data_IF_101354421014
#
_entry.id   IF_101354421014
#
_cell.length_a   1.000
_cell.length_b   1.000
_cell.length_c   1.000
_cell.angle_alpha   90.00
_cell.angle_beta   90.00
_cell.angle_gamma   90.00
#
_symmetry.space_group_name_H-M   'P 1'
#
loop_
_entity.id
_entity.type
_entity.pdbx_description
1 polymer ?
#
# COMPACT_ATOMS: atom_id res chain seq x y z
N UNK A 1 2.71 15.53 -12.09
CA UNK A 1 3.46 14.95 -10.89
C UNK A 1 3.02 13.71 -10.41
N UNK A 2 3.49 13.19 -9.62
CA UNK A 2 2.66 12.17 -8.44
C UNK A 2 2.46 12.82 -7.72
N UNK A 3 1.07 12.13 -6.98
CA UNK A 3 0.40 13.11 -6.01
C UNK A 3 0.67 13.27 -4.63
N UNK A 4 0.79 13.90 -3.50
CA UNK A 4 0.76 13.24 -2.71
C UNK A 4 -0.26 11.78 -1.78
N UNK A 5 0.13 11.05 -0.38
CA UNK A 5 -0.53 10.28 -0.15
C UNK A 5 -1.91 11.05 0.49
N UNK A 6 -2.69 10.33 0.69
CA UNK A 6 -3.78 10.55 1.65
C UNK A 6 -4.18 9.95 2.32
N UNK A 7 -4.85 10.68 4.03
CA UNK A 7 -5.74 9.78 4.72
C UNK A 7 -7.43 10.89 5.23
N UNK A 8 -8.00 9.81 6.24
CA UNK A 8 -9.54 10.46 6.01
C UNK A 8 -9.12 11.28 7.69
N UNK A 9 -9.53 12.44 7.47
CA UNK A 9 -9.77 13.90 9.07
C UNK A 9 -10.13 13.11 10.29
N UNK A 10 -11.34 12.92 10.13
CA UNK A 10 -11.99 12.16 10.78
C UNK A 10 -12.74 10.74 10.94
N UNK A 11 -12.63 9.77 12.22
CA UNK A 11 -12.78 8.73 11.74
C UNK A 11 -14.38 8.28 11.98
N UNK A 12 -14.79 7.47 11.56
CA UNK A 12 -16.42 6.99 11.25
C UNK A 12 -16.57 5.77 11.95
N UNK A 13 -17.83 5.10 11.82
CA UNK A 13 -18.23 3.77 11.88
C UNK A 13 -19.26 3.14 11.02
N UNK A 14 -19.51 2.06 10.66
CA UNK A 14 -20.97 1.47 10.59
C UNK A 14 -20.98 0.01 10.68
N UNK A 15 -22.30 0.20 10.25
CA UNK A 15 -22.80 -1.24 11.31
C UNK A 15 -23.56 -1.90 10.30
N UNK A 16 -23.58 -3.00 10.08
CA UNK A 16 -24.22 -3.88 9.00
C UNK A 16 -24.20 -5.70 9.05
N UNK A 17 -24.89 -5.95 7.97
CA UNK A 17 -24.62 -7.34 7.77
C UNK A 17 -23.51 -7.53 7.16
N UNK A 18 -22.99 -8.70 7.32
CA UNK A 18 -21.79 -9.47 6.89
C UNK A 18 -22.53 -10.10 5.03
N UNK A 19 -22.60 -9.84 4.20
CA UNK A 19 -23.01 -10.46 2.54
C UNK A 19 -22.99 -11.99 2.99
N UNK A 20 -21.78 -12.41 2.90
CA UNK A 20 -21.79 -14.19 2.98
C UNK A 20 -21.75 -14.65 4.63
N UNK A 21 -21.07 -14.08 5.29
CA UNK A 21 -21.90 -14.74 6.86
C UNK A 21 -22.58 -14.93 6.97
N UNK A 22 -23.70 -13.30 7.13
CA UNK A 22 -24.51 -13.28 7.72
C UNK A 22 -24.82 -12.48 9.37
N UNK A 23 -23.28 -11.77 9.71
CA UNK A 23 -23.03 -11.70 10.86
C UNK A 23 -23.19 -10.05 10.93
N UNK A 24 -23.80 -9.77 12.06
CA UNK A 24 -23.49 -8.18 12.40
C UNK A 24 -22.72 -7.90 12.73
N UNK A 25 -21.92 -7.05 12.07
CA UNK A 25 -20.64 -6.13 12.32
C UNK A 25 -20.19 -5.05 11.69
N UNK A 26 -19.52 -4.25 13.39
CA UNK A 26 -19.21 -3.38 13.18
C UNK A 26 -18.24 -2.68 12.50
N UNK A 27 -17.76 -1.91 11.68
CA UNK A 27 -16.26 -2.00 11.05
C UNK A 27 -15.51 0.18 11.64
N UNK A 28 -15.05 0.22 11.81
CA UNK A 28 -14.23 1.34 12.74
C UNK A 28 -13.22 1.27 11.64
N UNK A 29 -13.10 2.86 10.87
CA UNK A 29 -12.18 3.25 10.03
C UNK A 29 -11.58 4.96 10.32
N UNK A 30 -10.17 4.67 10.96
CA UNK A 30 -9.26 5.74 11.56
C UNK A 30 -8.46 5.99 10.41
N UNK A 31 -8.12 7.62 10.71
CA UNK A 31 -6.96 7.73 9.59
C UNK A 31 -5.26 7.08 10.15
N UNK A 32 -4.80 6.50 9.41
CA UNK A 32 -3.32 5.87 9.30
C UNK A 32 -2.42 6.81 8.88
N UNK A 33 -1.29 6.61 9.02
CA UNK A 33 0.29 7.91 9.12
C UNK A 33 0.62 7.08 7.62
N UNK A 34 1.48 8.05 7.26
CA UNK A 34 1.81 7.64 5.70
C UNK A 34 2.38 6.80 5.48
N UNK A 35 2.29 5.84 4.70
CA UNK A 35 2.73 4.78 4.39
C UNK A 35 2.21 3.42 4.60
N UNK A 36 1.34 3.47 5.71
CA UNK A 36 0.24 2.62 5.87
C UNK A 36 0.04 1.67 4.93
N UNK A 37 -0.86 2.19 4.01
CA UNK A 37 -1.95 1.32 2.88
C UNK A 37 -3.24 1.23 4.10
N UNK A 38 -3.95 0.17 3.26
CA UNK A 38 -5.50 0.01 4.26
C UNK A 38 -4.81 -1.27 4.87
N UNK A 39 -5.53 -1.06 6.35
CA UNK A 39 -4.73 -2.05 6.97
C UNK A 39 -5.74 -2.35 8.04
N UNK A 40 -6.27 -3.36 8.22
CA UNK A 40 -7.82 -4.14 8.38
C UNK A 40 -7.02 -4.53 10.46
N UNK A 41 -7.68 -4.65 11.23
CA UNK A 41 -7.82 -5.35 12.58
C UNK A 41 -8.84 -5.80 13.19
N UNK A 42 -8.79 -7.38 13.24
CA UNK A 42 -9.39 -8.29 13.49
C UNK A 42 -9.71 -8.16 15.12
N UNK A 43 -10.69 -7.33 15.43
CA UNK A 43 -10.72 -7.06 17.05
C UNK A 43 -11.62 -7.97 18.06
N UNK A 44 -12.10 -8.97 17.38
CA UNK A 44 -12.97 -9.63 17.77
C UNK A 44 -12.00 -11.36 18.04
N UNK A 45 -10.44 -11.37 17.82
CA UNK A 45 -9.86 -12.56 17.69
C UNK A 45 -8.47 -11.46 18.78
N UNK A 46 -7.83 -12.80 19.41
CA UNK A 46 -6.98 -12.19 20.22
C UNK A 46 -5.53 -11.25 19.82
N UNK A 47 -5.23 -10.27 20.24
CA UNK A 47 -4.08 -9.17 20.09
C UNK A 47 -5.00 -8.69 18.41
N UNK A 48 -5.81 -8.54 18.15
CA UNK A 48 -6.38 -8.01 17.16
C UNK A 48 -5.41 -8.15 15.86
N UNK A 49 -4.63 -9.69 15.49
CA UNK A 49 -4.18 -9.24 14.43
C UNK A 49 -4.91 -8.50 13.30
N UNK A 50 -3.25 -7.58 12.82
CA UNK A 50 -3.16 -6.90 11.25
C UNK A 50 -2.99 -7.65 10.27
N UNK A 51 -4.56 -7.32 9.22
CA UNK A 51 -4.55 -8.08 7.74
C UNK A 51 -4.20 -6.69 6.97
N UNK A 52 -2.61 -6.27 6.27
CA UNK A 52 -2.74 -5.61 5.31
C UNK A 52 -3.06 -5.81 3.82
N UNK A 53 -4.13 -4.61 3.49
CA UNK A 53 -4.56 -4.71 1.98
C UNK A 53 -3.74 -4.72 1.02
N UNK A 54 -2.63 -5.74 0.70
CA UNK A 54 -2.25 -6.24 -0.58
C UNK A 54 -2.24 -7.50 -1.06
N UNK A 55 -1.13 -7.95 -2.22
CA UNK A 55 -1.48 -8.69 -3.14
C UNK A 55 -0.36 -9.61 -2.29
N UNK A 56 -0.09 -9.81 -1.25
CA UNK A 56 0.81 -11.18 -0.68
C UNK A 56 -0.37 -11.53 0.37
N UNK A 57 -1.39 -10.50 0.77
CA UNK A 57 -1.96 -10.99 1.87
C UNK A 57 -3.68 -12.14 1.34
N UNK A 58 -3.91 -11.82 -0.59
CA UNK A 58 -4.52 -12.56 -0.56
C UNK A 58 -4.64 -13.79 -0.65
N UNK A 59 -5.65 -14.86 0.11
CA UNK A 59 -6.10 -16.04 -0.31
C UNK A 59 -7.34 -16.15 -0.79
N UNK A 60 -7.45 -17.59 -1.49
CA UNK A 60 -8.34 -17.74 -2.34
C UNK A 60 -9.76 -18.11 -1.87
N UNK A 61 -10.91 -17.47 -2.26
CA UNK A 61 -12.17 -17.28 -2.20
C UNK A 61 -12.87 -17.44 -3.29
N UNK A 62 -14.37 -17.67 -3.32
CA UNK A 62 -15.11 -17.70 -4.10
C UNK A 62 -16.26 -16.49 -3.90
N UNK A 63 -16.52 -15.69 -4.95
CA UNK A 63 -17.69 -14.67 -5.17
C UNK A 63 -17.12 -13.33 -4.32
N UNK A 64 -15.75 -13.28 -4.00
CA UNK A 64 -15.21 -12.38 -3.42
C UNK A 64 -13.96 -12.12 -2.82
N UNK A 65 -13.36 -10.63 -2.82
CA UNK A 65 -11.60 -10.87 -2.42
C UNK A 65 -11.55 -10.75 -0.48
N UNK A 66 -10.85 -11.89 -0.56
CA UNK A 66 -10.66 -12.43 1.04
C UNK A 66 -9.21 -12.20 1.04
N UNK A 67 -8.95 -11.46 2.28
CA UNK A 67 -7.29 -11.71 2.75
C UNK A 67 -7.23 -11.96 4.25
N UNK A 68 -6.05 -12.71 4.04
CA UNK A 68 -5.70 -13.25 4.99
C UNK A 68 -3.99 -13.06 5.98
N UNK A 69 -3.68 -13.23 6.93
CA UNK A 69 -2.24 -13.34 7.32
C UNK A 69 -2.92 -14.36 8.95
N UNK A 70 -2.06 -14.97 8.95
CA UNK A 70 -2.07 -16.56 9.73
C UNK A 70 -3.39 -16.65 10.00
N UNK A 71 -3.86 -16.63 11.12
CA UNK A 71 -5.23 -17.13 11.71
C UNK A 71 -6.28 -16.37 11.58
N UNK A 72 -6.21 -14.81 11.01
CA UNK A 72 -6.35 -13.76 10.67
C UNK A 72 -7.49 -13.65 9.26
N UNK A 73 -8.74 -13.77 8.71
CA UNK A 73 -9.51 -13.48 7.62
C UNK A 73 -10.53 -12.96 7.64
N UNK A 74 -10.58 -12.10 6.38
CA UNK A 74 -11.08 -10.69 5.83
C UNK A 74 -11.98 -11.17 4.90
N UNK A 75 -13.02 -11.15 4.46
CA UNK A 75 -14.06 -11.26 3.42
C UNK A 75 -14.39 -9.99 3.00
N UNK A 76 -14.84 -9.84 1.50
CA UNK A 76 -15.84 -8.64 0.79
C UNK A 76 -14.60 -7.04 1.33
N UNK A 77 -13.83 -7.15 0.87
CA UNK A 77 -12.79 -5.88 0.97
C UNK A 77 -12.88 -4.75 -0.01
N UNK A 78 -13.28 -5.86 -1.59
CA UNK A 78 -13.48 -4.86 -2.93
C UNK A 78 -14.26 -4.06 -2.70
N UNK A 79 -15.57 -3.60 -2.13
CA UNK A 79 -16.19 -2.72 -2.04
C UNK A 79 -15.45 -0.95 -1.45
N UNK A 80 -14.96 -1.80 -0.53
CA UNK A 80 -13.91 -0.06 0.22
C UNK A 80 -12.91 -0.06 -0.45
N UNK A 81 -12.17 -1.02 -0.74
CA UNK A 81 -10.67 -0.93 -1.52
C UNK A 81 -11.08 0.17 -2.81
N UNK A 82 -12.42 -0.04 -3.23
CA UNK A 82 -12.71 0.57 -4.44
C UNK A 82 -13.11 1.93 -4.15
N UNK A 83 -13.49 2.29 -2.85
CA UNK A 83 -14.29 3.59 -2.41
C UNK A 83 -12.18 4.25 -1.71
N UNK A 84 -11.87 3.39 -1.65
CA UNK A 84 -10.49 4.16 -1.21
C UNK A 84 -9.60 4.33 -2.06
N UNK A 85 -9.57 3.79 -3.10
CA UNK A 85 -8.89 3.79 -4.51
C UNK A 85 -9.28 5.04 -5.35
N UNK A 86 -10.60 5.10 -5.56
CA UNK A 86 -11.37 6.06 -6.61
C UNK A 86 -11.39 7.34 -5.66
N UNK A 87 -11.48 7.38 -4.61
CA UNK A 87 -11.48 8.95 -3.53
C UNK A 87 -9.63 9.34 -3.57
N UNK A 88 -8.67 8.62 -4.00
CA UNK A 88 -7.57 8.89 -3.66
C UNK A 88 -7.04 8.78 -1.84
N UNK A 89 -7.70 8.07 -1.33
CA UNK A 89 -7.29 7.57 -0.17
C UNK A 89 -6.82 6.13 0.29
N UNK A 90 -5.31 6.50 0.66
CA UNK A 90 -3.98 5.69 0.70
C UNK A 90 -4.30 4.86 1.94
N UNK A 91 -3.96 5.79 2.98
CA UNK A 91 -4.03 5.22 4.13
C UNK A 91 -5.22 5.69 5.53
N UNK A 92 -5.41 4.50 5.99
CA UNK A 92 -6.52 4.01 6.99
C UNK A 92 -6.29 2.76 7.77
N UNK A 93 -6.38 2.68 9.13
CA UNK A 93 -7.12 1.70 10.00
C UNK A 93 -7.65 1.36 9.99
N UNK A 94 -8.75 0.03 9.58
CA UNK A 94 -10.36 -0.54 9.51
C UNK A 94 -10.29 -1.81 11.09
N UNK A 95 -10.82 -1.37 11.72
CA UNK A 95 -11.21 -2.29 12.87
C UNK A 95 -12.45 -3.09 12.85
N UNK A 96 -12.49 -4.04 12.71
CA UNK A 96 -13.61 -5.06 12.42
C UNK A 96 -13.88 -5.69 13.65
N UNK A 97 -14.84 -5.95 14.09
CA UNK A 97 -15.58 -7.16 14.98
C UNK A 97 -15.74 -8.49 14.42
N UNK A 98 -15.85 -9.02 13.61
CA UNK A 98 -15.83 -10.02 12.72
C UNK A 98 -15.18 -10.18 11.27
N UNK A 99 -15.52 -11.32 10.78
CA UNK A 99 -14.98 -11.79 9.82
C UNK A 99 -15.01 -11.29 8.21
N UNK A 100 -15.69 -10.15 8.09
CA UNK A 100 -16.63 -9.78 6.89
C UNK A 100 -16.36 -8.08 7.00
N UNK A 101 -16.17 -7.41 5.90
CA UNK A 101 -16.51 -5.69 5.40
C UNK A 101 -18.16 -5.86 5.73
N UNK A 102 -18.85 -4.93 6.19
CA UNK A 102 -20.35 -4.71 6.27
C UNK A 102 -20.62 -4.67 4.91
N UNK A 103 -21.86 -5.54 4.19
CA UNK A 103 -22.42 -5.16 3.16
C UNK A 103 -23.13 -4.40 2.89
N UNK A 104 -23.54 -3.97 3.75
CA UNK A 104 -25.04 -2.42 3.54
C UNK A 104 -25.89 -2.81 2.74
N UNK A 105 -25.74 -2.01 1.87
CA UNK A 105 -27.38 -2.04 0.23
C UNK A 105 -26.62 -2.84 -0.55
N UNK A 106 -25.35 -3.33 -0.47
CA UNK A 106 -24.86 -4.00 -1.46
C UNK A 106 -23.88 -3.16 -2.67
N UNK A 107 -23.86 -2.02 -2.83
CA UNK A 107 -23.35 -1.37 -3.40
C UNK A 107 -21.76 -0.63 -3.11
N UNK A 108 -21.20 0.43 -3.36
CA UNK A 108 -20.12 1.04 -2.45
C UNK A 108 -20.54 2.64 -1.83
N UNK A 109 -21.97 2.95 -2.17
CA UNK A 109 -22.23 3.76 -2.37
C UNK A 109 -22.37 4.86 -0.68
N UNK A 110 -22.51 3.91 0.04
CA UNK A 110 -22.82 3.94 1.65
C UNK A 110 -21.56 4.55 2.36
N UNK A 111 -20.67 3.22 1.76
CA UNK A 111 -19.28 3.75 2.21
C UNK A 111 -18.23 4.56 1.67
N UNK A 112 -18.70 5.14 0.24
CA UNK A 112 -18.27 6.15 -0.04
C UNK A 112 -18.77 7.27 0.14
N UNK A 113 -19.63 7.45 0.57
CA UNK A 113 -20.16 8.72 1.45
C UNK A 113 -20.07 9.07 2.89
N UNK A 114 -19.62 7.84 3.19
CA UNK A 114 -19.03 7.94 4.66
C UNK A 114 -17.52 8.92 4.49
N UNK A 115 -16.54 8.22 3.67
CA UNK A 115 -15.09 8.44 3.50
C UNK A 115 -15.19 9.51 3.28
N UNK A 116 -16.78 10.40 2.07
CA UNK A 116 -16.83 11.93 1.72
C UNK A 116 -16.71 12.77 2.80
N UNK A 117 -17.65 12.30 3.64
CA UNK A 117 -18.31 12.75 4.98
C UNK A 117 -16.61 12.89 6.24
N UNK A 118 -16.22 12.47 6.40
CA UNK A 118 -15.09 11.99 6.91
C UNK A 118 -13.35 13.38 6.67
N UNK A 119 -14.09 13.40 5.20
CA UNK A 119 -12.96 14.12 4.86
C UNK A 119 -11.74 13.80 4.66
N UNK A 120 -10.57 14.87 3.52
CA UNK A 120 -9.60 13.93 3.19
C UNK A 120 -8.51 14.99 4.00
N UNK A 121 -7.46 14.20 4.29
CA UNK A 121 -6.53 15.43 4.76
C UNK A 121 -4.90 14.29 4.10
N UNK A 122 -4.08 15.71 3.19
CA UNK A 122 -3.18 15.00 2.29
C UNK A 122 -1.88 14.89 3.43
N UNK A 123 -1.35 14.35 3.07
CA UNK A 123 0.18 13.90 4.06
C UNK A 123 1.47 13.91 3.03
N UNK A 124 2.40 14.76 3.94
CA UNK A 124 4.01 14.33 3.09
C UNK A 124 4.31 13.35 2.95
N UNK A 125 3.82 12.70 2.17
CA UNK A 125 4.95 11.40 1.28
C UNK A 125 4.21 11.48 0.00
N UNK A 126 4.73 10.94 -0.79
CA UNK A 126 4.45 10.97 -2.73
C UNK A 126 3.31 9.41 -2.33
N UNK A 127 2.44 9.52 -3.42
CA UNK A 127 2.05 8.46 -3.58
C UNK A 127 3.08 7.38 -4.84
N UNK A 128 3.18 5.92 -4.61
CA UNK A 128 3.74 5.53 -5.76
C UNK A 128 3.05 5.18 -6.78
N UNK A 129 3.64 5.40 -8.30
CA UNK A 129 2.61 4.73 -9.40
C UNK A 129 3.81 4.16 -10.18
N UNK A 130 2.93 3.45 -10.25
CA UNK A 130 3.03 2.51 -11.81
C UNK A 130 2.60 2.38 -12.76
N UNK A 131 3.40 2.58 -14.05
CA UNK A 131 3.16 2.45 -15.14
C UNK A 131 3.82 1.03 -15.79
N UNK A 132 2.33 0.77 -16.65
CA UNK A 132 2.53 -0.82 -17.09
C UNK A 132 3.40 -0.01 -19.09
N UNK A 133 4.47 -0.67 -19.02
CA UNK A 133 5.35 -0.40 -20.12
C UNK A 133 5.33 -1.34 -21.06
N UNK A 134 4.58 -2.40 -20.83
CA UNK A 134 4.20 -3.69 -21.87
C UNK A 134 3.05 -4.41 -21.56
N UNK A 135 1.90 -5.02 -22.49
CA UNK A 135 0.86 -6.03 -22.24
C UNK A 135 0.94 -6.47 -21.21
N UNK A 136 0.18 -6.65 -19.79
CA UNK A 136 0.46 -7.68 -19.01
C UNK A 136 -1.17 -8.79 -19.19
N UNK A 137 -1.32 -9.84 -19.46
CA UNK A 137 -2.68 -10.86 -19.65
C UNK A 137 -2.77 -11.68 -18.68
N UNK A 138 -3.91 -11.81 -18.33
CA UNK A 138 -4.50 -13.08 -17.78
C UNK A 138 -5.68 -13.91 -18.68
N UNK A 139 -5.79 -15.32 -18.63
CA UNK A 139 -6.60 -15.83 -19.79
C UNK A 139 -7.07 -16.78 -18.49
N UNK A 140 -8.51 -17.35 -18.27
CA UNK A 140 -8.78 -18.71 -17.88
C UNK A 140 -9.89 -18.99 -19.11
N UNK A 141 -9.85 -19.80 -19.90
CA UNK A 141 -11.11 -19.96 -20.91
C UNK A 141 -11.40 -18.83 -21.63
N UNK A 142 -12.79 -18.84 -21.45
CA UNK A 142 -13.43 -17.74 -22.14
C UNK A 142 -13.23 -16.45 -21.71
N UNK A 143 -12.53 -16.45 -20.24
CA UNK A 143 -12.51 -15.02 -19.81
C UNK A 143 -10.99 -14.71 -19.75
N UNK A 144 -10.94 -13.28 -20.15
CA UNK A 144 -9.54 -12.30 -20.30
C UNK A 144 -9.64 -11.13 -19.81
N UNK A 145 -8.54 -10.74 -19.13
CA UNK A 145 -8.15 -9.71 -18.63
C UNK A 145 -6.62 -9.21 -18.87
N UNK A 146 -6.33 -8.17 -19.55
CA UNK A 146 -5.51 -7.07 -19.85
C UNK A 146 -4.82 -5.77 -19.27
N UNK A 147 -3.86 -5.69 -18.74
CA UNK A 147 -3.44 -4.39 -18.60
C UNK A 147 -1.92 -4.08 -20.15
N UNK A 148 -3.00 -3.12 -20.85
CA UNK A 148 -1.99 -2.46 -21.68
C UNK A 148 -1.80 -1.19 -21.06
N UNK A 149 -0.23 -0.15 -21.61
CA UNK A 149 0.26 0.66 -21.43
C UNK A 149 -0.23 1.95 -21.35
N UNK A 150 -0.34 2.74 -20.77
CA UNK A 150 -0.99 4.20 -20.87
C UNK A 150 -0.47 5.28 -20.05
N UNK A 151 -0.38 6.59 -20.84
CA UNK A 151 0.96 7.50 -19.98
C UNK A 151 0.39 8.12 -18.64
N UNK A 152 -1.54 7.98 -17.93
CA UNK A 152 -1.68 8.68 -17.56
C UNK A 152 -3.22 8.17 -16.75
N UNK A 153 -3.13 7.51 -15.83
CA UNK A 153 -3.85 7.56 -14.79
C UNK A 153 -5.20 5.62 -15.37
N UNK A 154 -5.77 5.81 -14.81
CA UNK A 154 -6.31 3.87 -14.86
C UNK A 154 -7.69 3.92 -15.76
N UNK A 155 -7.64 3.42 -17.09
CA UNK A 155 -9.07 3.32 -17.22
C UNK A 155 -9.35 1.78 -17.63
N UNK A 156 -10.39 1.67 -17.69
CA UNK A 156 -11.14 0.43 -17.17
C UNK A 156 -12.32 -0.07 -18.85
N UNK A 157 -12.15 -1.09 -19.44
CA UNK A 157 -13.39 -1.00 -19.98
C UNK A 157 -13.97 -2.62 -20.48
N UNK A 158 -14.62 -3.08 -19.61
CA UNK A 158 -15.36 -3.80 -18.96
C UNK A 158 -16.58 -4.73 -20.38
N UNK A 159 -16.48 -5.63 -20.66
CA UNK A 159 -16.95 -6.93 -21.56
C UNK A 159 -17.91 -7.42 -20.66
N UNK A 160 -19.36 -7.68 -20.57
CA UNK A 160 -20.06 -8.04 -19.17
C UNK A 160 -21.15 -9.67 -20.44
N UNK A 161 -20.93 -10.45 -20.53
CA UNK A 161 -21.92 -11.14 -20.97
C UNK A 161 -22.55 -12.16 -20.06
N UNK A 162 -23.64 -11.86 -19.40
CA UNK A 162 -24.77 -12.61 -18.56
C UNK A 162 -25.50 -13.61 -19.23
N UNK A 163 -25.17 -14.60 -19.58
CA UNK A 163 -26.01 -15.57 -20.23
C UNK A 163 -26.86 -16.04 -19.95
N UNK A 164 -28.31 -15.25 -19.60
CA UNK A 164 -29.33 -14.75 -18.90
C UNK A 164 -30.35 -14.12 -20.18
N UNK A 165 -31.17 -14.82 -20.17
CA UNK A 165 -32.27 -14.17 -21.05
C UNK A 165 -33.07 -13.03 -20.42
N UNK A 166 -32.89 -11.92 -21.48
CA UNK A 166 -33.00 -10.62 -20.99
C UNK A 166 -31.89 -10.10 -20.57
N UNK A 167 -31.05 -9.91 -20.25
CA UNK A 167 -29.68 -9.49 -20.50
C UNK A 167 -28.97 -9.82 -21.50
N UNK A 168 -29.00 -8.80 -22.39
CA UNK A 168 -27.64 -8.73 -23.34
C UNK A 168 -26.44 -8.39 -22.81
N UNK A 169 -25.40 -8.65 -23.84
CA UNK A 169 -24.11 -8.28 -23.42
C UNK A 169 -23.89 -7.09 -22.50
N UNK A 170 -23.21 -6.13 -22.39
CA UNK A 170 -23.41 -4.86 -21.58
C UNK A 170 -22.05 -4.59 -21.08
N UNK A 171 -21.32 -3.45 -21.66
CA UNK A 171 -19.68 -2.77 -21.69
C UNK A 171 -20.45 -1.67 -21.28
N UNK A 172 -18.96 -1.62 -20.32
CA UNK A 172 -18.65 -0.39 -19.49
C UNK A 172 -17.45 0.26 -20.33
N UNK A 173 -17.34 1.76 -20.06
CA UNK A 173 -16.04 2.00 -20.41
C UNK A 173 -15.69 2.96 -19.25
N UNK A 174 -14.74 3.33 -18.70
CA UNK A 174 -14.41 4.23 -17.90
C UNK A 174 -12.61 4.89 -17.51
N UNK A 175 -12.90 6.23 -17.25
CA UNK A 175 -11.42 6.73 -16.28
C UNK A 175 -12.03 6.32 -15.23
N UNK A 176 -11.22 6.15 -13.86
CA UNK A 176 -11.45 5.75 -12.77
C UNK A 176 -10.68 6.84 -11.88
N UNK A 177 -11.88 7.97 -11.59
CA UNK A 177 -11.72 9.30 -10.86
C UNK A 177 -12.97 9.35 -10.02
N UNK A 178 -12.98 10.23 -8.64
CA UNK A 178 -13.82 10.29 -7.67
C UNK A 178 -14.91 10.78 -8.52
N UNK A 179 -15.32 11.68 -9.19
CA UNK A 179 -16.52 11.94 -10.10
C UNK A 179 -17.05 10.53 -10.43
N UNK A 180 -16.45 10.25 -11.73
CA UNK A 180 -16.93 9.04 -12.24
C UNK A 180 -17.44 7.72 -11.30
N UNK A 181 -16.41 7.57 -10.42
CA UNK A 181 -16.76 6.58 -9.59
C UNK A 181 -17.91 6.78 -8.68
N UNK A 182 -18.09 7.73 -7.80
CA UNK A 182 -19.08 8.08 -7.24
C UNK A 182 -20.90 8.44 -8.14
N UNK A 183 -20.38 8.37 -9.15
CA UNK A 183 -22.09 8.82 -10.19
C UNK A 183 -22.38 7.67 -10.77
N UNK A 184 -21.32 6.31 -11.23
CA UNK A 184 -21.71 5.52 -12.30
C UNK A 184 -21.23 4.10 -11.88
N UNK A 185 -20.21 4.30 -10.47
CA UNK A 185 -19.84 2.97 -10.51
C UNK A 185 -20.23 2.89 -8.69
N UNK A 186 -20.16 3.45 -7.76
CA UNK A 186 -20.24 3.26 -6.26
C UNK A 186 -21.87 2.80 -6.44
N UNK A 187 -22.94 3.50 -7.00
CA UNK A 187 -24.08 2.81 -6.48
C UNK A 187 -24.27 1.33 -7.05
N UNK A 188 -24.01 0.89 -8.10
CA UNK A 188 -24.18 -0.65 -8.35
C UNK A 188 -23.78 -1.67 -7.43
N UNK A 189 -25.28 -2.19 -7.32
CA UNK A 189 -24.63 -3.50 -6.14
C UNK A 189 -24.45 -4.84 -6.57
N UNK A 190 -24.18 -5.40 -5.83
CA UNK A 190 -23.94 -6.78 -6.39
C UNK A 190 -25.15 -7.40 -6.74
N UNK A 191 -24.95 -8.63 -7.63
CA UNK A 191 -25.84 -9.61 -8.01
C UNK A 191 -25.85 -11.44 -8.17
N UNK A 192 -26.58 -12.07 -8.00
CA UNK A 192 -26.52 -13.33 -8.67
C UNK A 192 -27.47 -13.40 -9.85
N UNK A 193 -27.45 -15.31 -10.30
CA UNK A 193 -28.20 -15.75 -11.00
C UNK A 193 -29.32 -16.04 -10.23
N UNK A 194 -30.84 -16.47 -10.55
CA UNK A 194 -31.76 -17.19 -9.63
C UNK A 194 -31.75 -18.70 -9.28
N UNK A 195 -30.43 -19.22 -10.42
CA UNK A 195 -30.00 -20.40 -10.65
C UNK A 195 -29.03 -20.79 -9.79
N UNK A 196 -28.45 -19.81 -9.18
CA UNK A 196 -27.20 -20.01 -8.49
C UNK A 196 -27.39 -19.70 -6.92
N UNK A 197 -28.71 -19.45 -6.52
CA UNK A 197 -28.85 -19.11 -4.99
C UNK A 197 -29.07 -20.12 -4.36
N UNK A 198 -29.45 -21.04 -4.51
CA UNK A 198 -29.32 -22.78 -4.39
C UNK A 198 -28.07 -23.20 -3.95
N UNK A 199 -27.31 -23.36 -5.18
CA UNK A 199 -25.58 -23.78 -4.52
C UNK A 199 -25.12 -22.78 -3.90
N UNK A 200 -25.08 -21.37 -3.97
CA UNK A 200 -24.75 -20.40 -2.96
C UNK A 200 -25.11 -20.55 -0.88
N UNK A 201 -26.11 -20.62 -1.22
CA UNK A 201 -27.12 -21.13 -0.01
C UNK A 201 -26.67 -22.39 0.50
N UNK A 202 -25.90 -23.49 -0.26
CA UNK A 202 -25.42 -24.64 0.07
C UNK A 202 -24.03 -24.57 0.15
N UNK A 203 -23.71 -23.63 -0.44
CA UNK A 203 -22.09 -23.99 0.21
C UNK A 203 -21.93 -22.66 1.07
N UNK A 204 -22.51 -22.15 1.84
CA UNK A 204 -22.85 -21.14 3.12
C UNK A 204 -22.38 -19.71 2.90
N UNK A 205 -22.89 -19.43 1.25
CA UNK A 205 -22.72 -17.84 1.38
C UNK A 205 -24.08 -17.63 0.98
N UNK A 206 -23.80 -16.01 1.19
CA UNK A 206 -25.02 -15.36 0.67
C UNK A 206 -25.70 -15.41 2.34
N UNK A 207 -25.84 -15.51 3.32
CA UNK A 207 -26.31 -15.26 4.73
C UNK A 207 -27.13 -14.28 4.77
N UNK A 208 -26.14 -13.09 4.33
CA UNK A 208 -27.09 -12.05 4.96
C UNK A 208 -27.33 -11.43 3.27
N UNK A 209 -27.55 -12.10 2.35
CA UNK A 209 -28.07 -11.68 1.34
C UNK A 209 -29.80 -10.78 1.29
N UNK A 210 -30.47 -9.93 0.54
CA UNK A 210 -31.60 -9.67 1.03
C UNK A 210 -32.20 -8.71 -0.33
N UNK A 211 -33.19 -9.01 -0.46
CA UNK A 211 -33.35 -8.14 -1.90
C UNK A 211 -32.85 -6.74 -2.11
N UNK A 212 -32.88 -6.26 -0.76
CA UNK A 212 -32.37 -4.69 -0.51
C UNK A 212 -31.12 -4.59 -0.91
N UNK A 213 -30.17 -5.61 -0.52
CA UNK A 213 -28.74 -5.68 -0.64
C UNK A 213 -28.13 -6.39 -1.63
N UNK A 214 -28.93 -7.68 -2.57
CA UNK A 214 -28.33 -8.06 -4.04
C UNK A 214 -29.44 -8.21 -4.83
N UNK A 215 -29.00 -8.12 -6.18
CA UNK A 215 -29.81 -8.40 -7.27
C UNK A 215 -30.17 -9.55 -7.54
N UNK A 216 -31.33 -10.20 -7.45
CA UNK A 216 -31.45 -11.83 -7.95
C UNK A 216 -31.93 -11.52 -9.29
N UNK A 217 -31.10 -11.79 -10.53
CA UNK A 217 -31.20 -12.05 -12.13
C UNK A 217 -32.47 -13.09 -12.51
N UNK A 218 -33.62 -13.08 -12.00
CA UNK A 218 -34.44 -13.68 -12.64
C UNK A 218 -34.78 -13.82 -14.32
N UNK A 219 -34.90 -15.31 -15.44
CA UNK A 219 -35.18 -15.26 -16.44
C UNK A 219 -36.84 -14.43 -16.49
N UNK A 220 -37.70 -15.05 -15.91
CA UNK A 220 -38.56 -14.99 -15.53
C UNK A 220 -39.40 -12.78 -14.99
N UNK A 221 -38.41 -12.39 -14.55
CA UNK A 221 -39.11 -11.48 -13.98
C UNK A 221 -37.88 -9.97 -14.86
N UNK A 222 -38.24 -8.71 -15.50
CA UNK A 222 -37.41 -7.64 -15.74
C UNK A 222 -36.77 -7.51 -14.07
N UNK A 223 -35.37 -7.27 -14.31
CA UNK A 223 -34.74 -6.76 -12.80
C UNK A 223 -34.70 -4.72 -12.98
N UNK A 224 -34.91 -5.18 -11.35
CA UNK A 224 -34.82 -3.27 -10.66
C UNK A 224 -33.33 -2.50 -10.75
N UNK A 225 -33.27 -2.23 -11.84
CA UNK A 225 -31.90 -1.48 -11.56
C UNK A 225 -31.80 0.01 -11.04
N UNK A 226 -30.77 0.62 -10.64
CA UNK A 226 -30.70 1.65 -9.96
C UNK A 226 -30.07 2.62 -10.55
N UNK A 227 -28.95 1.77 -11.81
CA UNK A 227 -28.65 3.20 -12.75
C UNK A 227 -28.43 1.88 -13.96
N UNK A 228 -28.53 2.70 -15.41
CA UNK A 228 -27.85 1.61 -16.40
C UNK A 228 -27.49 0.62 -16.00
N UNK A 229 -27.17 -0.63 -16.85
CA UNK A 229 -26.32 -1.54 -16.89
C UNK A 229 -25.56 -2.10 -15.44
N UNK A 230 -25.95 -1.69 -14.39
CA UNK A 230 -26.06 -1.69 -12.50
C UNK A 230 -25.45 -3.04 -12.95
N UNK A 231 -24.58 -4.30 -13.21
CA UNK A 231 -24.04 -5.42 -13.24
C UNK A 231 -22.83 -5.62 -13.87
N UNK A 232 -22.26 -4.70 -14.95
CA UNK A 232 -21.28 -4.30 -15.51
C UNK A 232 -20.56 -3.62 -14.61
N UNK A 233 -21.51 -2.45 -14.48
CA UNK A 233 -20.84 -1.59 -13.36
C UNK A 233 -20.28 -1.90 -12.24
N UNK A 234 -21.63 -2.85 -11.70
CA UNK A 234 -20.86 -3.42 -10.17
C UNK A 234 -18.85 -4.52 -10.58
N UNK A 235 -19.17 -5.30 -11.80
CA UNK A 235 -18.08 -5.68 -12.25
C UNK A 235 -16.61 -5.18 -12.12
N UNK A 236 -16.89 -3.76 -12.31
CA UNK A 236 -15.93 -2.91 -12.71
C UNK A 236 -15.61 -2.24 -11.08
N UNK A 237 -16.05 -2.13 -10.32
CA UNK A 237 -16.12 -1.68 -8.58
C UNK A 237 -15.52 -2.84 -8.10
N UNK A 238 -15.57 -4.15 -8.36
CA UNK A 238 -14.75 -5.30 -8.26
C UNK A 238 -13.71 -5.08 -8.25
N UNK A 239 -13.64 -4.95 -9.69
CA UNK A 239 -12.09 -5.14 -10.43
C UNK A 239 -11.38 -3.33 -9.79
N UNK A 240 -11.88 -2.54 -9.48
CA UNK A 240 -11.20 -1.37 -9.27
C UNK A 240 -10.19 -1.74 -7.80
N UNK A 241 -11.64 -2.47 -6.35
CA UNK A 241 -11.28 -2.92 -5.42
C UNK A 241 -9.83 -3.94 -5.32
N UNK A 242 -9.98 -5.10 -6.31
CA UNK A 242 -9.03 -5.78 -6.96
C UNK A 242 -8.02 -5.53 -7.00
N UNK A 243 -7.81 -4.56 -7.93
CA UNK A 243 -6.28 -3.64 -8.63
C UNK A 243 -5.72 -2.66 -7.41
N UNK A 244 -6.61 -2.39 -6.73
CA UNK A 244 -6.17 -1.41 -5.00
C UNK A 244 -4.85 -2.36 -4.73
N UNK A 245 -5.25 -3.87 -4.54
CA UNK A 245 -4.28 -4.23 -4.03
C UNK A 245 -2.76 -4.03 -4.44
N UNK A 246 -2.37 -3.76 -5.74
CA UNK A 246 -0.79 -3.28 -6.11
C UNK A 246 -0.47 -2.23 -5.41
N UNK A 247 -1.19 -1.52 -4.14
CA UNK A 247 -0.25 -0.83 -3.46
C UNK A 247 0.13 0.61 -4.26
N UNK A 248 -0.09 0.64 -6.03
CA UNK A 248 0.01 2.39 -6.22
C UNK A 248 -1.17 2.06 -7.02
N UNK A 249 -0.85 3.84 -7.46
CA UNK A 249 -1.82 4.35 -8.64
C UNK A 249 -0.98 3.71 -9.63
N UNK A 250 -2.57 3.62 -10.68
CA UNK A 250 -1.57 2.36 -11.98
C UNK A 250 -1.73 3.51 -12.91
N UNK A 251 -0.62 3.32 -13.69
CA UNK A 251 -1.33 4.04 -15.84
C UNK A 251 -1.42 3.06 -16.35
N UNK A 252 -2.59 2.74 -16.00
CA UNK A 252 -3.01 1.52 -17.41
C UNK A 252 -4.42 1.70 -18.03
N UNK A 253 -4.67 0.90 -18.98
CA UNK A 253 -5.69 0.29 -19.58
C UNK A 253 -6.06 -1.00 -19.71
N UNK A 254 -6.87 -0.97 -18.52
CA UNK A 254 -7.89 -2.05 -18.32
C UNK A 254 -8.45 -2.40 -19.70
N UNK A 255 -8.56 -3.85 -19.80
CA UNK A 255 -9.24 -4.15 -21.06
C UNK A 255 -9.68 -5.56 -20.05
N UNK A 256 -11.28 -6.08 -19.89
CA UNK A 256 -11.94 -6.80 -18.86
C UNK A 256 -12.90 -7.56 -20.01
N UNK A 257 -12.77 -8.92 -19.93
CA UNK A 257 -14.05 -9.84 -20.48
C UNK A 257 -14.40 -11.08 -19.67
N UNK A 258 -15.35 -10.97 -19.04
CA UNK A 258 -16.30 -11.70 -17.72
C UNK A 258 -15.03 -11.96 -17.03
N UNK A 259 -14.54 -11.38 -16.70
CA UNK A 259 -13.51 -11.19 -15.40
C UNK A 259 -14.33 -11.34 -14.14
N UNK A 260 -13.21 -12.09 -13.10
CA UNK A 260 -13.94 -12.07 -12.20
C UNK A 260 -12.83 -12.21 -10.67
N UNK A 261 -12.71 -12.21 -9.30
CA UNK A 261 -12.07 -12.03 -8.47
C UNK A 261 -10.91 -12.79 -8.69
N UNK A 262 -10.76 -13.96 -9.02
CA UNK A 262 -9.68 -15.44 -9.34
C UNK A 262 -8.61 -14.60 -10.42
N UNK A 263 -9.47 -14.21 -12.00
CA UNK A 263 -8.73 -13.83 -12.76
C UNK A 263 -7.86 -12.19 -12.26
N UNK A 264 -8.58 -11.43 -11.82
CA UNK A 264 -8.68 -10.00 -11.28
C UNK A 264 -6.58 -10.09 -9.88
N UNK A 265 -7.06 -10.97 -9.31
CA UNK A 265 -6.33 -11.51 -8.67
C UNK A 265 -4.98 -12.01 -9.08
N UNK A 266 -5.07 -12.87 -10.15
CA UNK A 266 -3.83 -13.28 -11.00
C UNK A 266 -3.31 -11.64 -11.80
N UNK A 267 -4.04 -10.94 -12.05
CA UNK A 267 -3.25 -9.44 -12.51
C UNK A 267 -2.85 -9.07 -11.80
N UNK A 268 -3.39 -8.76 -10.51
CA UNK A 268 -2.82 -8.12 -9.56
C UNK A 268 -1.39 -8.49 -9.31
N UNK A 269 -1.44 -10.24 -9.07
CA UNK A 269 -0.27 -10.70 -8.86
C UNK A 269 0.88 -10.52 -9.78
N UNK A 270 0.49 -10.63 -11.32
CA UNK A 270 1.50 -10.28 -12.39
C UNK A 270 2.19 -8.94 -12.11
N UNK A 271 1.19 -7.48 -11.93
CA UNK A 271 1.67 -6.35 -11.95
C UNK A 271 2.58 -6.08 -10.68
N UNK A 272 2.44 -6.83 -9.45
CA UNK A 272 3.32 -6.99 -8.66
C UNK A 272 4.59 -7.52 -9.03
N UNK A 273 4.88 -8.43 -9.79
CA UNK A 273 5.95 -9.16 -9.78
C UNK A 273 6.44 -8.56 -10.82
N UNK A 274 5.81 -7.84 -11.87
CA UNK A 274 6.53 -6.84 -12.37
C UNK A 274 7.24 -5.92 -12.19
N UNK A 275 6.57 -4.92 -11.33
CA UNK A 275 6.87 -3.99 -10.21
C UNK A 275 8.25 -4.49 -9.37
N UNK A 276 8.13 -5.39 -8.81
CA UNK A 276 9.23 -5.93 -8.07
C UNK A 276 10.60 -6.00 -8.81
N UNK A 277 10.07 -7.00 -10.04
CA UNK A 277 11.23 -6.99 -11.18
C UNK A 277 12.02 -5.91 -11.60
N UNK A 278 11.11 -4.59 -12.33
CA UNK A 278 11.57 -3.32 -12.30
C UNK A 278 12.38 -2.51 -11.42
N UNK A 279 11.92 -2.47 -9.82
CA UNK A 279 12.62 -2.20 -8.66
C UNK A 279 13.87 -2.81 -8.69
N UNK A 280 14.03 -4.13 -8.93
CA UNK A 280 15.51 -4.69 -8.55
C UNK A 280 16.04 -4.46 -10.13
N UNK A 281 15.82 -4.49 -11.16
CA UNK A 281 16.43 -3.90 -12.07
C UNK A 281 16.85 -2.76 -12.05
N UNK A 282 16.47 -1.53 -11.47
CA UNK A 282 16.72 0.04 -11.20
C UNK A 282 15.96 0.23 -12.01
N UNK A 283 15.34 0.02 -13.40
CA UNK A 283 14.47 0.40 -13.88
C UNK A 283 13.23 1.65 -13.55
N UNK A 284 12.63 1.24 -12.37
CA UNK A 284 11.98 2.11 -11.45
C UNK A 284 12.61 2.04 -10.09
N UNK A 285 13.23 3.45 -9.93
CA UNK A 285 13.81 4.04 -8.51
C UNK A 285 12.79 3.41 -7.58
N UNK A 286 12.65 2.62 -6.71
CA UNK A 286 11.82 2.79 -5.52
C UNK A 286 11.62 3.94 -5.45
N UNK A 287 10.26 4.71 -4.57
CA UNK A 287 10.57 5.79 -3.82
C UNK A 287 11.18 6.00 -3.13
N UNK A 288 12.23 6.87 -3.13
CA UNK A 288 12.85 6.94 -2.61
C UNK A 288 12.35 7.35 -1.49
N UNK A 289 12.18 7.14 0.00
CA UNK A 289 11.65 7.74 1.01
C UNK A 289 11.98 8.94 1.58
N UNK A 290 13.95 9.04 1.34
CA UNK A 290 14.16 10.72 1.39
C UNK A 290 15.52 10.38 0.67
N UNK A 291 15.17 11.32 0.10
CA UNK A 291 15.85 11.44 -1.46
C UNK A 291 17.22 12.77 -0.29
N UNK A 292 17.95 12.64 -1.72
CA UNK A 292 19.05 14.04 -0.98
C UNK A 292 19.29 14.64 -0.44
N UNK A 293 18.27 16.13 -1.20
CA UNK A 293 17.04 17.09 -0.64
C UNK A 293 16.27 17.17 0.52
N UNK A 294 15.70 15.78 0.56
CA UNK A 294 15.31 15.66 1.85
C UNK A 294 16.09 15.30 2.66
N UNK A 295 16.93 14.51 3.24
CA UNK A 295 17.99 14.50 3.77
C UNK A 295 19.07 15.68 4.40
N UNK A 296 18.93 16.43 3.04
CA UNK A 296 19.53 17.69 3.61
C UNK A 296 18.47 18.77 4.17
N UNK A 297 17.36 18.88 4.15
CA UNK A 297 16.53 19.77 4.59
C UNK A 297 16.46 19.26 6.03
N UNK A 298 16.68 18.14 6.68
CA UNK A 298 16.48 17.10 7.99
C UNK A 298 17.93 17.29 8.78
N UNK A 299 19.15 17.07 7.67
CA UNK A 299 20.34 16.96 8.54
C UNK A 299 20.89 18.88 8.14
N UNK A 300 22.21 19.34 8.88
CA UNK A 300 22.55 20.45 8.91
C UNK A 300 23.35 20.19 7.92
N UNK A 301 24.37 18.61 8.03
CA UNK A 301 25.49 18.43 7.23
C UNK A 301 25.54 18.54 5.60
N UNK A 302 26.76 18.99 5.51
CA UNK A 302 27.46 18.99 3.80
C UNK A 302 28.02 18.54 3.28
N UNK A 303 28.85 19.11 2.47
CA UNK A 303 30.10 18.14 1.89
C UNK A 303 31.11 19.04 2.64
N UNK A 304 32.13 18.54 2.78
CA UNK A 304 32.58 17.07 2.72
C UNK A 304 31.60 16.06 3.56
N UNK A 305 31.21 16.40 4.51
CA UNK A 305 30.76 15.53 5.74
C UNK A 305 29.37 15.31 5.86
N UNK A 306 28.96 14.97 5.00
CA UNK A 306 27.51 14.49 4.56
C UNK A 306 27.58 13.25 3.95
N UNK A 307 26.86 12.06 4.50
CA UNK A 307 27.88 10.80 4.65
C UNK A 307 26.45 9.57 4.18
N UNK A 308 25.29 9.87 3.67
CA UNK A 308 24.42 9.44 3.67
C UNK A 308 23.50 10.32 1.85
N UNK A 309 23.70 9.38 0.87
CA UNK A 309 23.33 9.82 -0.29
C UNK A 309 21.93 9.54 -0.15
N UNK A 310 21.45 8.31 0.40
CA UNK A 310 19.72 7.84 0.13
C UNK A 310 19.49 7.28 1.34
N UNK A 311 18.13 7.47 1.53
CA UNK A 311 17.25 6.70 2.58
C UNK A 311 16.66 5.97 1.98
N UNK A 312 16.98 4.34 1.53
CA UNK A 312 15.75 3.13 0.60
C UNK A 312 14.64 1.89 1.61
N UNK A 313 14.70 2.41 2.66
CA UNK A 313 13.44 2.00 3.45
C UNK A 313 13.34 2.59 4.76
N UNK A 314 12.25 2.71 5.50
CA UNK A 314 11.97 3.36 6.55
C UNK A 314 10.84 2.88 6.77
N UNK A 315 10.82 2.37 8.92
CA UNK A 315 9.34 2.23 9.35
C UNK A 315 9.31 2.73 10.17
N UNK A 316 8.33 3.67 9.51
CA UNK A 316 7.98 5.02 10.81
C UNK A 316 9.26 5.93 11.37
N UNK A 317 9.42 5.50 12.73
CA UNK A 317 10.79 6.45 13.30
C UNK A 317 11.11 5.05 14.05
N UNK A 318 11.21 3.83 13.80
CA UNK A 318 11.65 2.17 14.07
C UNK A 318 12.98 1.80 13.76
N UNK A 319 12.55 1.81 12.44
CA UNK A 319 14.00 1.33 11.36
C UNK A 319 14.02 2.43 10.57
N UNK A 320 15.29 2.57 9.86
CA UNK A 320 15.78 3.22 8.71
C UNK A 320 16.99 2.67 8.00
N UNK A 321 16.75 2.26 6.67
CA UNK A 321 17.55 1.84 5.72
C UNK A 321 18.73 2.76 5.03
N UNK A 322 19.44 3.26 4.88
CA UNK A 322 20.17 4.17 3.74
C UNK A 322 21.80 3.35 2.90
N UNK A 323 21.81 4.23 2.27
CA UNK A 323 22.90 4.31 0.83
C UNK A 323 24.10 5.36 1.40
N UNK A 324 25.52 4.71 1.44
CA UNK A 324 26.60 5.63 1.08
C UNK A 324 27.45 5.18 0.13
N UNK A 325 27.58 5.46 -0.95
CA UNK A 325 28.52 5.21 -2.15
C UNK A 325 29.66 5.29 -1.72
N UNK A 326 31.00 4.86 -1.81
CA UNK A 326 32.17 4.92 -1.09
C UNK A 326 33.06 5.76 -2.65
N UNK A 327 33.03 6.77 -2.68
CA UNK A 327 34.30 7.10 -4.31
C UNK A 327 35.83 7.46 -4.15
N UNK A 328 36.32 6.82 -4.71
CA UNK A 328 37.61 7.63 -4.42
C UNK A 328 38.39 9.38 -4.51
N UNK A 329 36.96 9.60 -5.13
CA UNK A 329 37.03 11.29 -4.90
C UNK A 329 36.95 11.66 -3.32
N UNK A 330 36.30 10.84 -2.67
CA UNK A 330 36.20 11.45 -1.01
C UNK A 330 37.16 12.10 -0.85
N UNK A 331 37.34 13.11 0.03
CA UNK A 331 38.22 13.62 0.74
C UNK A 331 39.31 13.50 1.82
N UNK A 332 39.12 12.47 2.15
CA UNK A 332 39.60 11.28 3.06
C UNK A 332 40.35 10.18 2.61
N UNK A 333 40.19 10.47 1.33
CA UNK A 333 41.43 8.93 0.98
C UNK A 333 42.91 9.61 0.06
N UNK A 334 43.40 10.93 0.43
CA UNK A 334 43.92 11.61 0.13
C UNK A 334 44.83 11.25 1.32
N UNK A 335 44.30 11.16 2.66
CA UNK A 335 44.89 10.96 3.20
C UNK A 335 45.07 9.55 4.38
N UNK A 336 44.09 8.84 3.81
CA UNK A 336 43.99 7.29 4.61
C UNK A 336 43.44 6.24 4.17
N UNK A 337 44.49 5.69 3.58
CA UNK A 337 45.36 5.97 3.27
C UNK A 337 46.42 5.99 1.48
N UNK A 338 47.82 6.95 1.64
CA UNK A 338 48.38 6.84 0.68
C UNK A 338 48.59 5.66 -0.21
N UNK A 339 48.36 5.40 -1.45
CA UNK A 339 48.78 4.33 -1.87
C UNK A 339 47.48 3.15 -1.43
N UNK A 340 47.15 3.05 -0.86
CA UNK A 340 46.27 1.66 -0.08
C UNK A 340 45.02 2.65 0.24
N UNK A 341 43.89 3.08 -0.32
CA UNK A 341 42.61 3.92 0.51
C UNK A 341 41.69 2.65 0.84
N UNK A 342 41.71 3.27 2.52
CA UNK A 342 40.26 2.61 3.57
C UNK A 342 39.63 3.58 4.07
N UNK A 343 38.05 3.67 3.66
CA UNK A 343 37.40 4.26 4.37
C UNK A 343 37.69 4.37 6.01
N UNK A 344 37.88 5.67 6.53
CA UNK A 344 38.23 5.35 8.32
C UNK A 344 37.25 4.92 8.88
N UNK A 345 37.22 4.22 9.78
CA UNK A 345 35.83 3.30 10.27
C UNK A 345 35.22 4.19 11.21
N UNK A 346 35.90 5.01 11.67
CA UNK A 346 34.76 6.61 12.40
C UNK A 346 33.75 7.01 11.36
N UNK A 347 34.49 7.38 10.17
CA UNK A 347 33.68 8.11 9.18
C UNK A 347 32.32 6.67 8.60
N UNK A 348 32.70 5.39 8.88
CA UNK A 348 31.44 4.40 8.83
C UNK A 348 30.36 4.57 10.14
N UNK A 349 30.91 4.87 11.64
CA UNK A 349 30.09 5.67 12.69
C UNK A 349 29.37 6.62 12.41
N UNK A 350 29.99 7.91 12.21
CA UNK A 350 29.08 8.96 11.67
C UNK A 350 28.03 9.27 10.32
N UNK A 351 28.28 7.94 9.56
CA UNK A 351 27.44 7.70 8.57
C UNK A 351 25.90 7.04 8.97
N UNK A 352 26.62 6.18 9.96
CA UNK A 352 24.84 5.38 10.73
C UNK A 352 24.64 6.33 11.70
N UNK A 353 25.20 7.44 12.36
CA UNK A 353 24.74 8.47 13.05
C UNK A 353 24.42 9.39 12.47
N UNK A 354 24.54 9.93 11.28
CA UNK A 354 23.34 10.63 9.89
C UNK A 354 22.39 10.11 9.83
N UNK A 355 22.50 8.33 9.48
CA UNK A 355 21.01 8.13 9.07
C UNK A 355 20.32 7.87 10.43
N UNK A 356 20.63 7.79 11.42
CA UNK A 356 19.63 7.85 13.21
C UNK A 356 19.10 8.98 12.86
N UNK A 357 20.20 10.15 12.91
CA UNK A 357 19.74 11.59 12.90
C UNK A 357 18.44 11.69 12.12
N UNK A 358 18.56 11.15 10.18
CA UNK A 358 17.00 11.56 9.70
C UNK A 358 15.93 10.31 10.84
N UNK A 359 16.20 9.74 10.92
CA UNK A 359 15.13 9.32 11.45
C UNK A 359 14.82 9.52 12.94
N UNK A 360 15.66 10.29 13.38
CA UNK A 360 15.07 10.67 14.50
C UNK A 360 14.48 12.32 14.74
N UNK A 361 15.16 12.95 13.60
CA UNK A 361 14.62 14.43 13.35
C UNK A 361 13.70 14.66 13.06
N UNK A 362 12.65 13.75 11.71
CA UNK A 362 11.77 13.56 11.66
C UNK A 362 10.68 13.62 12.06
N UNK A 363 10.87 12.94 13.45
CA UNK A 363 9.72 12.83 14.43
C UNK A 363 9.57 13.94 15.23
N UNK A 364 10.54 15.24 14.65
CA UNK A 364 10.32 16.32 15.82
C UNK A 364 10.45 17.70 14.42
N UNK A 365 9.84 17.21 13.27
CA UNK A 365 10.02 18.17 12.06
C UNK A 365 8.91 19.23 12.83
N UNK A 366 9.53 20.57 12.09
CA UNK A 366 9.35 21.99 13.11
C UNK A 366 9.40 22.31 13.90
N UNK A 367 10.19 21.37 15.16
CA UNK A 367 10.53 21.77 16.14
C UNK A 367 12.37 22.86 16.22
N UNK A 368 12.54 22.95 14.90
CA UNK A 368 14.40 23.84 14.65
C UNK A 368 15.14 22.94 15.28
N UNK A 369 14.92 21.58 16.27
CA UNK A 369 15.90 21.15 17.13
C UNK A 369 17.11 20.05 16.20
N UNK A 370 18.00 20.11 16.70
CA UNK A 370 19.58 19.07 16.05
C UNK A 370 19.58 17.86 17.01
N UNK A 371 19.55 16.92 16.39
CA UNK A 371 20.01 15.76 16.94
C UNK A 371 21.87 16.04 17.53
N UNK A 372 22.31 15.86 18.35
CA UNK A 372 23.74 16.05 18.72
C UNK A 372 24.04 14.79 19.24
N UNK A 373 25.10 13.94 18.61
CA UNK A 373 25.48 12.45 19.32
C UNK A 373 26.09 12.91 20.49
N UNK A 374 25.45 12.10 21.39
CA UNK A 374 26.30 12.57 23.03
C UNK A 374 26.99 11.30 23.42
N UNK A 375 27.13 10.27 23.29
CA UNK A 375 27.92 8.89 23.12
C UNK A 375 27.63 8.06 22.38
N UNK A 376 28.72 6.87 21.66
CA UNK A 376 28.87 5.81 21.04
C UNK A 376 29.62 4.67 22.32
N UNK A 377 28.44 3.74 21.87
CA UNK A 377 29.02 2.39 22.61
C UNK A 377 28.97 1.29 21.93
N UNK A 378 29.61 0.37 22.53
CA UNK A 378 29.66 -1.49 21.72
C UNK A 378 30.07 -1.03 20.57
N UNK A 379 30.74 -0.32 19.95
CA UNK A 379 31.22 -0.34 18.83
C UNK A 379 32.35 -1.59 18.37
N UNK A 380 31.84 -1.73 16.99
CA UNK A 380 32.73 -3.00 16.27
C UNK A 380 33.27 -2.61 15.50
N UNK A 381 34.13 -2.60 15.10
CA UNK A 381 34.88 -2.01 13.32
C UNK A 381 35.69 -3.83 12.88
N UNK A 382 34.81 -4.45 11.51
CA UNK A 382 34.77 -5.55 11.52
C UNK A 382 35.49 -5.63 10.15
N UNK A 383 35.29 -4.59 9.52
CA UNK A 383 35.62 -5.15 7.84
C UNK A 383 36.54 -3.77 7.28
N UNK A 384 37.50 -3.91 6.61
CA UNK A 384 37.61 -2.31 5.55
C UNK A 384 36.45 -2.30 4.84
N UNK A 385 36.30 -0.88 4.16
CA UNK A 385 35.60 -0.43 3.45
C UNK A 385 36.64 0.47 2.44
N UNK A 386 36.34 -0.38 1.24
CA UNK A 386 37.00 0.80 -0.08
C UNK A 386 36.57 1.71 -0.78
N UNK A 387 37.33 2.35 -1.76
CA UNK A 387 36.20 3.08 -3.10
C UNK A 387 36.05 1.80 -3.90
N UNK A 388 34.93 2.12 -4.37
CA UNK A 388 33.91 1.12 -5.50
C UNK A 388 33.23 0.23 -4.26
N UNK A 389 33.28 0.48 -3.36
CA UNK A 389 32.20 0.31 -2.40
C UNK A 389 30.68 0.76 -2.36
N UNK A 390 29.59 0.06 -1.98
CA UNK A 390 28.43 0.91 -1.44
C UNK A 390 27.89 0.16 0.16
N UNK A 391 28.09 1.15 0.78
CA UNK A 391 27.53 0.90 2.21
C UNK A 391 26.17 0.50 2.41
N UNK A 392 25.49 -0.04 2.96
CA UNK A 392 24.17 -0.39 3.08
C UNK A 392 24.36 -0.20 4.88
N UNK A 393 23.56 1.09 5.43
CA UNK A 393 23.68 1.37 6.59
C UNK A 393 22.08 1.07 7.12
N UNK A 394 21.97 0.04 8.37
CA UNK A 394 20.99 -0.21 8.69
C UNK A 394 20.77 0.56 10.46
N UNK A 395 19.74 1.41 10.54
CA UNK A 395 19.83 1.75 12.16
C UNK A 395 18.01 1.99 13.09
N UNK A 396 18.08 1.12 13.63
CA UNK A 396 16.93 0.60 14.46
C UNK A 396 17.13 1.82 15.66
N UNK A 397 16.05 2.22 16.61
CA UNK A 397 15.32 2.95 17.59
C UNK A 397 15.03 1.68 18.91
N UNK A 398 16.13 1.93 19.66
CA UNK A 398 16.07 1.28 21.03
C UNK A 398 14.86 1.88 22.09
N UNK A 399 15.43 3.01 22.18
CA UNK A 399 14.78 3.87 23.02
C UNK A 399 14.74 5.41 22.59
N UNK A 400 13.41 5.86 22.95
CA UNK A 400 13.13 7.45 22.64
C UNK A 400 12.40 8.08 23.84
N UNK A 401 12.80 8.95 24.26
CA UNK A 401 12.20 9.63 25.39
C UNK A 401 12.72 11.22 25.92
N UNK A 402 11.40 12.36 25.44
CA UNK A 402 12.02 13.33 25.28
C UNK A 402 12.92 14.36 24.49
N UNK A 403 14.19 14.24 25.00
CA UNK A 403 15.03 14.64 24.05
C UNK A 403 16.10 13.79 24.07
N UNK A 404 16.04 12.49 24.58
CA UNK A 404 17.07 11.60 24.19
C UNK A 404 16.95 10.55 23.43
N UNK A 405 17.11 10.19 22.44
CA UNK A 405 17.05 8.99 21.98
C UNK A 405 18.25 7.84 21.33
N UNK A 406 18.27 6.51 21.81
CA UNK A 406 19.21 5.64 21.33
C UNK A 406 19.09 4.99 20.27
N UNK A 407 19.90 4.59 19.10
CA UNK A 407 20.01 3.87 18.41
C UNK A 407 20.96 2.90 18.12
N UNK A 408 20.60 1.76 17.26
CA UNK A 408 21.38 0.59 17.06
C UNK A 408 21.52 0.64 15.71
N UNK A 409 22.87 0.76 15.30
CA UNK A 409 23.40 0.86 14.08
C UNK A 409 24.10 -0.46 13.62
N UNK A 410 23.81 -0.54 12.19
CA UNK A 410 24.75 -1.25 11.53
C UNK A 410 25.35 -1.09 10.32
N UNK A 411 26.65 -1.21 9.78
CA UNK A 411 27.10 -0.95 8.25
C UNK A 411 27.23 -2.42 7.90
N UNK A 412 26.70 -2.35 6.62
CA UNK A 412 27.49 -3.39 5.79
C UNK A 412 27.99 -3.29 4.45
N UNK A 413 28.93 -4.28 3.64
CA UNK A 413 29.20 -4.12 1.85
C UNK A 413 28.70 -5.69 1.70
N UNK A 414 27.96 -5.56 0.46
CA UNK A 414 26.77 -6.55 0.24
C UNK A 414 26.58 -6.96 1.51
N UNK A 415 26.51 -8.31 1.72
CA UNK A 415 25.97 -8.94 2.73
C UNK A 415 26.81 -9.31 4.41
N UNK A 416 28.09 -8.63 3.81
CA UNK A 416 29.12 -8.76 4.74
C UNK A 416 28.74 -7.78 6.50
N UNK A 417 28.92 -7.70 7.32
CA UNK A 417 28.59 -6.59 8.33
C UNK A 417 29.79 -6.41 8.94
N UNK A 418 30.31 -4.73 8.69
CA UNK A 418 31.70 -4.39 8.29
C UNK A 418 31.95 -3.39 9.67
N UNK A 419 30.41 -2.58 10.15
CA UNK A 419 30.56 -1.87 11.55
C UNK A 419 29.44 -1.73 11.86
N UNK A 420 29.51 -2.15 13.31
CA UNK A 420 28.13 -2.24 14.25
C UNK A 420 28.49 -1.05 15.53
N UNK A 421 27.08 -0.20 15.92
CA UNK A 421 27.84 0.47 17.31
C UNK A 421 25.73 0.77 17.90
N UNK A 422 26.37 1.05 19.01
CA UNK A 422 24.97 2.17 19.58
C UNK A 422 25.30 3.35 19.82
N UNK A 423 24.70 4.13 19.55
CA UNK A 423 24.45 5.77 19.68
C UNK A 423 23.41 6.41 20.44
N UNK A 424 23.91 7.15 21.19
CA UNK A 424 22.86 7.85 21.89
C UNK A 424 22.84 9.87 21.35
N UNK A 425 21.93 9.93 21.48
CA UNK A 425 21.71 11.22 20.80
C UNK A 425 20.99 12.21 21.84
N UNK A 426 21.40 13.41 21.91
CA UNK A 426 20.60 14.84 22.61
C UNK A 426 19.71 15.70 21.69
N UNK A 427 18.63 15.87 22.12
CA UNK A 427 17.91 16.67 21.11
C UNK A 427 18.05 18.20 21.69
N UNK A 428 18.55 19.14 21.31
CA UNK A 428 19.40 20.68 21.32
C UNK A 428 18.48 21.45 20.29
N UNK A 429 18.25 22.57 21.18
CA UNK A 429 17.79 23.69 20.17
C UNK A 429 19.49 24.26 19.51
N UNK A 430 18.96 24.99 18.01
CA UNK A 430 20.17 25.75 17.38
C UNK A 430 21.21 26.56 17.86
#
# INVERSE_FOLDING_TARGET
>A
MPRNQRTIRNPFEITGVGLHSGKNIKMRVQPAPAGNGVVFHRTDLPDSPEVPARADSITHSQRRTTLKVGNAEIDTVEHLLACCHALGIDNVSVDLDGPEVPGVDGSARILADRLVEAGVQEQRSEKKVFTIMEPIAVRDRETSLVAYPQDSGLTIQYLGEFKFPGIQSQNFSCRVDAQTFMNDIAPARTFCLADEVEMLRSAGLGKGASPENTIVLNPNEPPSFRIPDEPVRHKVLDLIGDLSLVGADLNAHIVASRSGHSLNQELVKKIVDDMRLREDSGEIKPPSFVDIREIQAVLPHRYPFLLVDRVIERDGYRRAVGLKNVSINEPFFQGHYPGNPIMPGVLILEAMAQLAGVLLLRRLENTGKLAVMWAIDRVKLRGAVFPGDQLRLEVETLRFRENVGSVYGKAMVASKLVAEAQFTFTMREP
#
